data_IF_761667446353
#
_entry.id   IF_761667446353
#
_cell.length_a   1.000
_cell.length_b   1.000
_cell.length_c   1.000
_cell.angle_alpha   90.00
_cell.angle_beta   90.00
_cell.angle_gamma   90.00
#
_symmetry.space_group_name_H-M   'P 1'
#
loop_
_entity.id
_entity.type
_entity.pdbx_description
1 polymer ?
#
# COMPACT_ATOMS: atom_id res chain seq x y z
N UNK A 1 4.28 -16.86 -11.73
CA UNK A 1 5.02 -15.57 -11.81
C UNK A 1 4.81 -14.91 -10.67
N UNK A 2 6.88 -14.52 -10.31
CA UNK A 2 6.34 -13.90 -9.06
C UNK A 2 7.84 -14.32 -8.04
N UNK A 3 9.11 -15.13 -8.63
CA UNK A 3 10.04 -15.56 -8.03
C UNK A 3 11.68 -15.50 -8.63
N UNK A 4 11.48 -14.04 -8.70
CA UNK A 4 12.61 -13.57 -9.46
C UNK A 4 13.32 -12.44 -8.97
N UNK A 5 12.29 -11.88 -7.43
CA UNK A 5 12.70 -10.46 -6.96
C UNK A 5 14.04 -11.22 -6.10
N UNK A 6 15.04 -10.26 -5.59
CA UNK A 6 16.38 -10.20 -4.62
C UNK A 6 15.31 -10.68 -3.12
N UNK A 7 14.88 -10.46 -2.83
CA UNK A 7 13.97 -11.45 -1.41
C UNK A 7 13.43 -12.53 -1.74
N UNK A 8 13.34 -13.62 -1.41
CA UNK A 8 12.97 -14.65 -1.44
C UNK A 8 11.97 -14.76 -0.19
N UNK A 9 10.20 -14.44 -0.63
CA UNK A 9 9.52 -14.44 0.48
C UNK A 9 8.73 -16.50 0.39
N UNK A 10 8.45 -16.50 1.48
CA UNK A 10 7.71 -17.67 1.80
C UNK A 10 6.74 -17.56 1.52
N UNK A 11 6.02 -18.89 1.39
CA UNK A 11 4.59 -18.81 0.40
C UNK A 11 3.41 -18.75 1.33
N UNK A 12 2.51 -17.90 1.39
CA UNK A 12 1.15 -17.50 1.92
C UNK A 12 1.31 -16.53 2.83
N UNK A 13 2.57 -15.62 2.71
CA UNK A 13 2.61 -13.94 3.49
C UNK A 13 2.36 -12.57 2.69
N UNK A 14 1.06 -12.69 2.92
CA UNK A 14 0.53 -11.43 2.87
C UNK A 14 1.08 -10.07 3.03
N UNK A 15 1.55 -10.58 4.50
CA UNK A 15 2.23 -9.46 5.59
C UNK A 15 3.93 -9.15 5.63
N UNK A 16 4.20 -9.74 4.88
CA UNK A 16 5.82 -9.82 4.48
C UNK A 16 5.82 -9.31 3.20
N UNK A 17 4.85 -8.97 2.65
CA UNK A 17 4.89 -7.70 1.70
C UNK A 17 4.65 -6.11 1.91
N UNK A 18 5.94 -5.67 1.88
CA UNK A 18 5.85 -4.35 2.24
C UNK A 18 4.54 -3.71 1.52
N UNK A 19 4.79 -3.88 0.17
CA UNK A 19 3.66 -3.20 -0.56
C UNK A 19 2.38 -3.67 -0.07
N UNK A 20 1.96 -5.09 0.34
CA UNK A 20 0.79 -5.71 0.38
C UNK A 20 0.06 -5.06 1.81
N UNK A 21 1.12 -5.17 3.07
CA UNK A 21 1.17 -4.57 4.19
C UNK A 21 0.60 -2.76 4.56
N UNK A 22 2.23 -2.33 4.20
CA UNK A 22 2.08 -0.47 4.05
C UNK A 22 1.40 -0.12 3.16
N UNK A 23 1.24 -0.52 1.92
CA UNK A 23 0.82 0.47 1.13
C UNK A 23 -1.19 0.60 1.23
N UNK A 24 -1.28 -0.76 1.16
CA UNK A 24 -2.54 -1.58 0.94
C UNK A 24 -3.56 -1.03 2.36
N UNK A 25 -2.69 -0.93 3.74
CA UNK A 25 -2.94 -0.57 5.07
C UNK A 25 -2.99 1.07 4.93
N UNK A 26 -2.28 1.56 4.65
CA UNK A 26 -2.30 3.06 4.44
C UNK A 26 -3.36 3.98 3.57
N UNK A 27 -3.58 3.82 2.46
CA UNK A 27 -4.17 3.76 1.08
C UNK A 27 -5.93 3.72 1.63
N UNK A 28 -6.32 2.30 2.11
CA UNK A 28 -7.28 2.37 2.76
C UNK A 28 -7.82 2.84 4.03
N UNK A 29 -7.29 3.45 4.79
CA UNK A 29 -6.93 4.06 6.26
C UNK A 29 -7.58 5.86 5.46
N UNK A 30 -7.15 6.10 4.59
CA UNK A 30 -7.06 7.33 3.96
C UNK A 30 -8.29 7.28 2.83
N UNK A 31 -8.74 6.32 2.73
CA UNK A 31 -9.85 6.25 0.94
C UNK A 31 -11.18 5.70 2.29
N UNK A 32 -11.02 5.07 3.09
CA UNK A 32 -12.07 4.74 4.44
C UNK A 32 -12.87 6.10 4.90
N UNK A 33 -12.02 7.28 4.93
CA UNK A 33 -12.50 8.21 5.49
C UNK A 33 -13.34 8.66 4.08
N UNK A 34 -13.52 8.33 2.91
CA UNK A 34 -14.67 8.45 1.96
C UNK A 34 -14.93 8.14 1.53
N UNK A 35 -15.42 6.93 2.39
CA UNK A 35 -16.21 5.65 1.32
C UNK A 35 -17.86 5.80 1.09
N UNK A 36 -18.22 6.68 1.62
CA UNK A 36 -19.87 7.20 1.89
C UNK A 36 -19.83 8.39 0.64
N UNK A 37 -19.18 8.64 0.09
CA UNK A 37 -18.72 9.86 -0.99
C UNK A 37 -19.05 8.91 -2.77
N UNK A 38 -19.06 10.41 -3.31
CA UNK A 38 -19.47 9.87 -5.05
C UNK A 38 -18.43 8.95 -5.52
N UNK A 39 -18.46 8.31 -6.56
CA UNK A 39 -17.59 7.44 -7.56
C UNK A 39 -16.18 8.10 -7.57
N UNK A 40 -16.35 9.53 -7.79
CA UNK A 40 -15.31 10.23 -8.27
C UNK A 40 -14.81 11.07 -7.15
N UNK A 41 -15.12 11.13 -6.12
CA UNK A 41 -14.53 11.61 -4.89
C UNK A 41 -13.47 10.11 -4.57
N UNK A 42 -14.06 9.07 -4.45
CA UNK A 42 -13.49 7.61 -4.16
C UNK A 42 -12.57 8.23 -4.38
N UNK A 43 -12.46 7.71 -6.36
CA UNK A 43 -10.89 7.73 -7.34
C UNK A 43 -10.66 8.73 -7.02
N UNK A 44 -10.55 10.12 -6.82
CA UNK A 44 -10.01 11.68 -6.21
C UNK A 44 -9.15 11.06 -5.09
N UNK A 45 -9.60 10.70 -4.20
CA UNK A 45 -9.17 9.67 -2.34
C UNK A 45 -7.92 8.70 -2.78
N UNK A 46 -8.20 8.21 -4.08
CA UNK A 46 -7.28 7.21 -3.89
C UNK A 46 -5.89 7.51 -4.92
N UNK A 47 -6.13 8.22 -5.73
CA UNK A 47 -5.30 9.07 -6.63
C UNK A 47 -4.51 9.59 -5.57
N UNK A 48 -4.93 10.84 -5.15
CA UNK A 48 -4.22 11.57 -4.03
C UNK A 48 -3.44 10.64 -3.05
N UNK A 49 -3.98 9.49 -2.11
CA UNK A 49 -3.56 8.57 -0.80
C UNK A 49 -2.50 8.14 -1.80
N UNK A 50 -2.14 7.75 -2.67
CA UNK A 50 -1.04 7.14 -3.46
C UNK A 50 0.10 8.31 -4.17
N UNK A 51 -0.61 9.50 -4.27
CA UNK A 51 0.21 10.63 -4.26
C UNK A 51 0.68 10.72 -3.07
N UNK A 52 0.56 10.51 -2.09
CA UNK A 52 1.21 10.90 -0.23
C UNK A 52 2.33 10.13 0.23
N UNK A 53 1.89 8.79 -0.67
CA UNK A 53 3.55 8.09 -0.06
C UNK A 53 4.66 8.48 -1.04
N UNK A 54 5.63 8.76 -0.06
CA UNK A 54 6.48 9.38 -0.61
C UNK A 54 8.00 7.99 -0.26
N UNK A 55 8.95 8.21 -1.35
CA UNK A 55 9.85 7.15 -1.17
C UNK A 55 10.30 6.35 -0.29
N UNK A 56 10.66 8.15 0.97
CA UNK A 56 11.03 7.33 2.44
C UNK A 56 10.45 7.04 3.10
N UNK A 57 8.72 6.63 2.55
CA UNK A 57 7.66 6.32 3.70
C UNK A 57 8.11 4.38 3.27
N UNK A 58 8.36 4.35 2.22
CA UNK A 58 7.83 3.21 1.10
C UNK A 58 9.82 2.47 1.87
N UNK A 59 10.61 3.41 1.81
CA UNK A 59 11.91 2.83 2.62
C UNK A 59 11.77 2.27 3.79
N UNK A 60 11.39 3.55 4.61
CA UNK A 60 11.41 2.88 6.46
C UNK A 60 10.43 1.69 6.56
N UNK A 61 9.43 1.57 5.57
CA UNK A 61 8.41 0.26 6.17
C UNK A 61 9.22 -0.58 5.18
N UNK A 62 10.62 -0.76 4.25
CA UNK A 62 11.34 -1.63 4.42
C UNK A 62 12.76 -1.97 5.11
N UNK A 63 12.79 -1.31 6.20
CA UNK A 63 13.87 -2.11 6.92
C UNK A 63 13.16 -1.68 8.53
N UNK A 64 11.84 -2.16 8.49
CA UNK A 64 10.94 -2.83 9.62
C UNK A 64 10.73 -3.96 9.51
N UNK A 65 10.90 -4.66 8.36
CA UNK A 65 10.71 -6.09 8.58
C UNK A 65 11.64 -6.92 9.07
#
# INVERSE_FOLDING_TARGET
MGRGGPITWPARSPDLNVLDYFVWGYVKSLVEQRRDGTEEEVRAAIITAFATIAPDMAYRAMQEI
#
